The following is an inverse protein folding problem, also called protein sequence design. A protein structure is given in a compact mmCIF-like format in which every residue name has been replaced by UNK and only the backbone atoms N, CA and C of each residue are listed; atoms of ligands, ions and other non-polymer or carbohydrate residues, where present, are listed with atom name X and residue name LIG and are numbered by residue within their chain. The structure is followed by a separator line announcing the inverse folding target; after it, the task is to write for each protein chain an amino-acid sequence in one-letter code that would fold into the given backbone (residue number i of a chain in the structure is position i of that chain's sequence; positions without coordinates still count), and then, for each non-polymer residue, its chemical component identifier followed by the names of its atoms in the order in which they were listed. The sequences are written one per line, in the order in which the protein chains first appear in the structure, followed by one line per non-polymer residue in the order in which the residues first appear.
data_IF_468532085824
#
_entry.id   IF_468532085824
#
_cell.length_a   1.000
_cell.length_b   1.000
_cell.length_c   1.000
_cell.angle_alpha   90.00
_cell.angle_beta   90.00
_cell.angle_gamma   90.00
#
_symmetry.space_group_name_H-M   'P 1'
#
loop_
_entity.id
_entity.type
_entity.pdbx_description
1 polymer ?
#
# COMPACT_ATOMS: atom_id res chain seq x y z
N UNK A 1 0.85 -25.31 12.46
CA UNK A 1 -0.61 -25.27 12.49
C UNK A 1 -1.86 -24.21 12.60
N UNK A 2 -3.10 -24.25 11.93
CA UNK A 2 -3.46 -23.27 11.87
C UNK A 2 -4.24 -22.96 13.52
N UNK A 3 -4.18 -21.56 13.95
CA UNK A 3 -5.04 -21.44 15.06
C UNK A 3 -7.09 -21.17 14.99
N UNK A 4 -6.82 -20.60 14.22
CA UNK A 4 -8.82 -20.24 13.54
C UNK A 4 -8.73 -19.86 12.51
N UNK A 5 -9.59 -20.04 11.40
CA UNK A 5 -10.49 -19.06 10.43
C UNK A 5 -11.25 -18.46 10.96
N UNK A 6 -11.41 -17.17 10.04
CA UNK A 6 -12.67 -16.63 10.57
C UNK A 6 -12.99 -15.94 8.61
N UNK A 7 -14.53 -15.77 8.51
CA UNK A 7 -15.24 -15.19 6.83
C UNK A 7 -14.99 -13.61 7.55
N UNK A 8 -14.92 -12.87 6.07
CA UNK A 8 -15.27 -11.40 6.09
C UNK A 8 -16.53 -11.45 5.17
N UNK A 9 -16.89 -12.51 4.08
CA UNK A 9 -17.75 -11.87 3.87
C UNK A 9 -19.18 -11.96 4.26
N UNK A 10 -20.03 -11.03 3.38
CA UNK A 10 -20.95 -10.37 3.96
C UNK A 10 -22.67 -11.60 3.65
N UNK A 11 -23.22 -11.59 4.73
CA UNK A 11 -24.19 -12.82 4.91
C UNK A 11 -25.01 -12.67 3.91
N UNK A 12 -26.22 -13.76 3.57
CA UNK A 12 -26.61 -13.54 2.01
C UNK A 12 -28.34 -12.60 2.41
N UNK A 13 -28.18 -12.32 3.79
CA UNK A 13 -29.01 -11.79 4.69
C UNK A 13 -29.10 -10.04 4.09
N UNK A 14 -27.70 -9.58 4.12
CA UNK A 14 -27.32 -8.63 3.83
C UNK A 14 -27.21 -8.13 2.65
N UNK A 15 -27.39 -9.13 1.67
CA UNK A 15 -27.62 -8.86 0.25
C UNK A 15 -28.79 -8.44 -0.90
N UNK A 16 -29.83 -7.98 0.51
CA UNK A 16 -31.36 -7.42 0.05
C UNK A 16 -31.10 -6.07 -0.38
N UNK A 17 -30.29 -4.98 0.51
CA UNK A 17 -30.33 -3.85 -0.07
C UNK A 17 -29.64 -3.69 -1.59
N UNK A 18 -30.43 -4.30 -2.37
CA UNK A 18 -30.24 -4.08 -3.95
C UNK A 18 -30.33 -2.42 -4.07
N UNK A 19 -29.24 -1.56 -4.20
CA UNK A 19 -29.27 -0.39 -4.73
C UNK A 19 -29.39 -0.69 -6.12
N UNK A 20 -30.53 0.25 -6.77
CA UNK A 20 -31.00 0.37 -8.29
C UNK A 20 -30.03 0.47 -9.07
N UNK A 21 -29.91 -0.78 -9.83
CA UNK A 21 -29.19 -0.62 -11.44
C UNK A 21 -28.08 -0.02 -11.93
N UNK A 22 -27.17 -0.17 -11.51
CA UNK A 22 -26.14 -0.31 -12.92
C UNK A 22 -25.38 -1.61 -12.94
N UNK A 23 -25.70 -2.49 -13.51
CA UNK A 23 -24.64 -3.83 -13.45
C UNK A 23 -24.31 -3.21 -14.67
N UNK A 24 -22.63 -3.40 -14.16
CA UNK A 24 -21.06 -3.59 -15.32
C UNK A 24 -20.72 -5.25 -14.60
N UNK A 25 -20.69 -6.21 -15.69
CA UNK A 25 -19.90 -7.37 -15.77
C UNK A 25 -20.44 -8.61 -15.08
N UNK A 26 -21.38 -9.14 -15.42
CA UNK A 26 -22.11 -10.35 -15.25
C UNK A 26 -21.04 -11.35 -14.85
N UNK A 27 -20.77 -12.20 -13.48
CA UNK A 27 -20.26 -12.99 -12.43
C UNK A 27 -21.06 -13.58 -11.87
N UNK A 28 -21.67 -14.60 -11.62
CA UNK A 28 -22.37 -15.09 -9.97
C UNK A 28 -21.29 -15.81 -9.43
N UNK A 29 -21.15 -14.71 -8.73
CA UNK A 29 -20.10 -14.83 -7.59
C UNK A 29 -19.61 -13.61 -7.17
N UNK A 30 -20.03 -12.57 -6.50
CA UNK A 30 -19.62 -11.19 -5.94
C UNK A 30 -18.01 -11.59 -5.03
N UNK A 31 -17.13 -11.16 -5.73
CA UNK A 31 -15.66 -11.71 -4.96
C UNK A 31 -15.56 -10.50 -4.98
N UNK A 32 -15.49 -9.75 -3.48
CA UNK A 32 -14.97 -9.12 -2.67
C UNK A 32 -13.50 -8.73 -3.45
N UNK A 33 -13.25 -7.53 -4.20
CA UNK A 33 -11.53 -7.36 -4.46
C UNK A 33 -11.02 -6.41 -3.77
N UNK A 34 -9.83 -6.62 -3.32
CA UNK A 34 -9.05 -5.94 -2.49
C UNK A 34 -9.51 -6.12 -0.91
N UNK A 35 -8.68 -5.74 -0.07
CA UNK A 35 -8.60 -5.33 1.22
C UNK A 35 -7.03 -5.63 2.15
N UNK A 36 -7.28 -5.45 3.31
CA UNK A 36 -6.36 -5.77 4.00
C UNK A 36 -6.02 -6.19 5.45
N UNK A 37 -5.10 -6.15 6.49
CA UNK A 37 -5.46 -6.39 7.47
C UNK A 37 -3.82 -5.79 8.41
N UNK A 38 -4.30 -5.51 9.75
CA UNK A 38 -3.65 -4.59 10.97
C UNK A 38 -4.02 -5.83 12.16
N UNK A 39 -3.21 -5.87 12.47
CA UNK A 39 -2.57 -6.98 14.36
C UNK A 39 -2.42 -5.17 15.25
N UNK A 40 -3.24 -4.91 16.17
CA UNK A 40 -2.94 -4.21 17.59
C UNK A 40 -3.69 -4.54 18.47
N UNK A 41 -3.14 -4.65 20.07
CA UNK A 41 -3.51 -4.49 21.11
C UNK A 41 -4.18 -5.76 21.44
N UNK A 42 -3.78 -7.20 20.95
CA UNK A 42 -4.61 -8.35 20.88
C UNK A 42 -5.65 -8.28 19.60
N UNK A 43 -5.61 -7.68 18.63
CA UNK A 43 -7.01 -7.75 18.27
C UNK A 43 -6.83 -7.64 16.38
N UNK A 44 -7.24 -8.41 15.57
CA UNK A 44 -7.04 -8.23 13.92
C UNK A 44 -8.25 -7.90 13.40
N UNK A 45 -7.91 -6.65 12.90
CA UNK A 45 -8.92 -5.42 12.08
C UNK A 45 -8.55 -5.80 10.60
N UNK A 46 -9.46 -6.00 10.24
CA UNK A 46 -9.62 -6.37 8.66
C UNK A 46 -10.53 -5.22 7.55
N UNK A 47 -9.98 -5.02 6.66
CA UNK A 47 -10.82 -3.89 5.69
C UNK A 47 -11.21 -5.15 4.67
N UNK A 48 -12.29 -4.91 3.85
CA UNK A 48 -12.31 -6.17 2.83
C UNK A 48 -13.70 -5.11 1.63
N UNK A 49 -13.01 -5.67 0.29
CA UNK A 49 -14.16 -5.31 -0.40
C UNK A 49 -15.45 -5.89 -0.56
N UNK A 50 -15.64 -6.02 0.13
CA UNK A 50 -17.47 -6.67 0.76
C UNK A 50 -17.98 -5.42 1.31
N UNK A 51 -17.52 -4.37 1.32
CA UNK A 51 -17.86 -3.33 1.91
C UNK A 51 -18.08 -3.50 3.75
N UNK A 52 -17.18 -3.82 4.27
CA UNK A 52 -16.87 -4.01 5.95
C UNK A 52 -15.57 -4.28 6.63
N UNK A 53 -15.68 -3.45 7.39
CA UNK A 53 -14.75 -3.54 7.99
C UNK A 53 -15.10 -4.23 9.24
N UNK A 54 -14.22 -5.03 9.93
CA UNK A 54 -14.14 -6.11 10.82
C UNK A 54 -13.30 -6.22 12.05
N UNK A 55 -13.53 -6.44 13.40
CA UNK A 55 -12.47 -6.51 14.14
C UNK A 55 -12.12 -8.35 14.51
N UNK A 56 -11.14 -9.01 14.98
CA UNK A 56 -11.73 -10.28 15.33
C UNK A 56 -10.28 -10.39 16.60
N UNK A 57 -11.08 -11.40 17.76
CA UNK A 57 -9.65 -11.56 18.60
C UNK A 57 -8.75 -12.07 18.32
N UNK A 58 -7.37 -12.08 18.17
CA UNK A 58 -6.43 -12.25 17.76
C UNK A 58 -5.67 -13.72 18.24
N UNK A 59 -6.20 -14.51 19.42
CA UNK A 59 -6.15 -15.44 19.90
C UNK A 59 -6.76 -16.61 19.78
N UNK A 60 -8.59 -16.27 19.49
CA UNK A 60 -9.47 -17.14 19.68
C UNK A 60 -9.98 -17.00 17.62
N UNK A 61 -9.99 -15.92 16.99
CA UNK A 61 -10.85 -15.55 16.01
C UNK A 61 -12.28 -14.88 16.16
N UNK A 62 -12.53 -15.28 17.53
CA UNK A 62 -14.00 -14.42 17.56
C UNK A 62 -14.08 -13.20 17.16
N UNK A 63 -15.17 -13.12 16.30
CA UNK A 63 -15.64 -11.51 15.95
C UNK A 63 -15.92 -10.55 16.76
N UNK A 64 -14.95 -9.58 17.27
CA UNK A 64 -15.70 -8.81 18.19
C UNK A 64 -16.34 -7.82 17.87
N UNK A 65 -16.07 -6.98 16.26
CA UNK A 65 -17.35 -6.24 15.67
C UNK A 65 -17.19 -6.33 14.72
N UNK A 66 -18.26 -5.96 13.78
CA UNK A 66 -18.74 -5.84 12.12
C UNK A 66 -19.43 -4.68 12.15
N UNK A 67 -18.64 -3.73 11.13
CA UNK A 67 -18.95 -2.35 10.75
C UNK A 67 -19.25 -2.28 9.15
N UNK A 68 -20.92 -2.16 8.37
CA UNK A 68 -20.84 -1.95 7.43
C UNK A 68 -20.47 -0.89 6.69
N UNK A 69 -19.80 -0.65 5.52
CA UNK A 69 -19.25 0.53 4.95
C UNK A 69 -20.09 0.87 3.64
N UNK A 70 -20.19 2.06 2.88
CA UNK A 70 -20.85 2.53 2.07
C UNK A 70 -20.09 1.83 0.23
N UNK A 71 -18.79 2.06 0.44
CA UNK A 71 -18.09 1.40 -0.91
C UNK A 71 -16.94 0.64 0.16
N UNK A 72 -16.82 -0.22 -1.05
CA UNK A 72 -14.85 -1.19 -0.53
C UNK A 72 -14.22 -0.20 -0.24
N UNK A 73 -13.13 -1.41 0.55
CA UNK A 73 -12.15 -0.91 1.52
C UNK A 73 -10.86 -1.92 1.03
N UNK A 74 -9.82 -1.41 0.29
CA UNK A 74 -9.25 -1.91 -0.56
C UNK A 74 -7.60 -2.15 0.23
N UNK A 75 -7.44 -0.66 0.44
CA UNK A 75 -6.04 -0.90 1.73
C UNK A 75 -6.27 -1.33 2.87
N UNK A 76 -5.24 -1.21 3.62
CA UNK A 76 -4.78 -2.04 4.68
C UNK A 76 -5.47 -1.17 5.89
N UNK A 77 -5.45 -1.66 6.99
CA UNK A 77 -6.19 -0.91 7.93
C UNK A 77 -4.87 0.17 8.59
N UNK A 78 -5.01 0.75 9.04
CA UNK A 78 -3.80 1.70 10.01
C UNK A 78 -4.78 2.03 11.67
N UNK A 79 -3.77 1.31 12.47
CA UNK A 79 -4.13 1.22 13.86
C UNK A 79 -3.28 2.46 14.92
N UNK A 80 -3.80 3.52 15.42
CA UNK A 80 -3.07 4.03 16.62
C UNK A 80 -4.04 4.53 17.50
N UNK A 81 -3.73 4.03 18.71
CA UNK A 81 -4.09 4.77 20.03
C UNK A 81 -5.90 3.55 19.91
N UNK A 82 -6.50 4.28 20.14
CA UNK A 82 -8.17 3.52 20.12
C UNK A 82 -8.74 3.95 18.71
N UNK A 83 -8.24 4.21 17.90
CA UNK A 83 -8.87 4.37 16.56
C UNK A 83 -8.17 3.52 15.43
N UNK A 84 -8.83 2.97 14.21
CA UNK A 84 -8.50 1.94 13.43
C UNK A 84 -8.91 3.43 11.69
N UNK A 85 -7.99 3.71 11.08
CA UNK A 85 -8.05 4.30 10.17
C UNK A 85 -7.86 3.47 8.37
N UNK A 86 -9.06 3.92 7.70
CA UNK A 86 -9.26 3.33 6.91
C UNK A 86 -9.30 4.06 5.09
N UNK A 87 -8.91 4.49 4.30
CA UNK A 87 -9.79 5.09 3.03
C UNK A 87 -10.70 4.19 1.99
N UNK A 88 -11.38 4.35 1.67
CA UNK A 88 -12.29 4.08 0.58
C UNK A 88 -12.27 4.01 -0.87
N UNK A 89 -12.81 3.28 -1.61
CA UNK A 89 -12.48 4.13 -3.07
C UNK A 89 -12.77 4.56 -3.71
N UNK A 90 -13.81 5.79 -2.66
CA UNK A 90 -14.11 6.88 -3.37
C UNK A 90 -13.44 8.17 -2.60
N UNK A 91 -11.88 8.22 -2.00
CA UNK A 91 -11.46 8.75 -1.26
C UNK A 91 -12.07 9.57 0.58
N UNK A 92 -12.68 8.75 0.64
CA UNK A 92 -13.56 8.92 1.65
C UNK A 92 -12.22 8.01 3.14
N UNK A 93 -11.86 8.99 3.68
CA UNK A 93 -11.05 8.59 5.12
C UNK A 93 -12.09 7.98 6.40
N UNK A 94 -12.33 7.10 6.65
CA UNK A 94 -13.09 6.68 7.97
C UNK A 94 -12.08 6.67 8.91
N UNK A 95 -12.40 6.88 10.38
CA UNK A 95 -11.63 6.45 11.55
C UNK A 95 -12.71 5.55 12.48
N UNK A 96 -12.77 4.27 13.25
CA UNK A 96 -13.64 3.46 13.74
C UNK A 96 -12.68 3.34 14.98
N UNK A 97 -13.48 3.34 16.28
CA UNK A 97 -13.36 3.05 17.18
C UNK A 97 -12.87 1.98 17.32
N UNK A 98 -11.58 1.14 18.32
CA UNK A 98 -10.78 0.20 18.17
C UNK A 98 -11.68 -0.98 19.20
N UNK A 99 -12.67 -0.82 20.18
CA UNK A 99 -13.34 -0.82 21.18
C UNK A 99 -14.47 -1.35 20.74
N UNK A 100 -15.11 -1.32 19.76
CA UNK A 100 -16.57 -1.06 19.16
C UNK A 100 -16.93 -1.41 17.89
N UNK A 101 -16.26 -0.78 17.42
CA UNK A 101 -16.39 -0.61 15.52
C UNK A 101 -17.04 0.62 15.09
N UNK A 102 -18.19 1.40 16.11
CA UNK A 102 -18.37 2.87 15.63
C UNK A 102 -17.04 3.65 14.92
N UNK A 103 -18.34 4.28 14.01
CA UNK A 103 -17.46 5.44 13.46
C UNK A 103 -17.49 6.75 14.03
N UNK A 104 -16.31 6.84 14.77
CA UNK A 104 -16.27 8.04 15.31
C UNK A 104 -16.15 9.65 14.38
N UNK A 105 -15.99 9.67 13.47
CA UNK A 105 -15.44 10.71 12.02
C UNK A 105 -15.26 10.22 10.96
N UNK A 106 -15.15 11.05 10.09
CA UNK A 106 -15.01 11.01 8.42
C UNK A 106 -14.10 12.30 7.68
N UNK A 107 -13.29 11.98 6.62
CA UNK A 107 -13.07 13.08 5.87
C UNK A 107 -13.06 12.43 4.18
N UNK A 108 -13.96 13.35 3.56
CA UNK A 108 -13.70 13.17 1.89
C UNK A 108 -12.63 13.88 1.28
N UNK A 109 -11.84 13.69 0.76
CA UNK A 109 -10.93 14.02 -0.21
C UNK A 109 -11.73 14.32 -1.68
N UNK A 110 -10.98 14.80 -2.54
CA UNK A 110 -11.44 14.78 -4.14
C UNK A 110 -11.61 13.68 -4.60
N UNK A 111 -12.59 13.77 -5.57
CA UNK A 111 -13.33 12.38 -5.98
C UNK A 111 -12.61 12.56 -7.11
N UNK A 112 -11.92 11.44 -8.23
CA UNK A 112 -11.29 11.69 -9.74
C UNK A 112 -12.11 10.58 -10.43
N UNK A 113 -12.64 10.54 -11.71
CA UNK A 113 -13.16 9.71 -12.44
C UNK A 113 -12.21 8.73 -12.95
N UNK A 114 -10.45 8.93 -13.37
CA UNK A 114 -10.24 7.32 -13.31
C UNK A 114 -9.28 7.56 -12.01
N UNK A 115 -9.09 6.38 -11.98
CA UNK A 115 -8.50 5.50 -10.64
C UNK A 115 -7.78 4.23 -11.28
N UNK A 116 -6.82 3.61 -10.43
CA UNK A 116 -6.01 3.08 -10.72
C UNK A 116 -7.12 1.94 -9.33
N UNK A 117 -7.08 0.55 -9.53
CA UNK A 117 -7.99 0.09 -8.56
C UNK A 117 -6.64 -0.50 -7.65
N UNK A 118 -5.84 0.52 -7.15
CA UNK A 118 -5.00 0.16 -6.00
C UNK A 118 -5.01 1.10 -4.91
N UNK A 119 -5.84 0.92 -3.62
CA UNK A 119 -5.93 1.48 -2.56
C UNK A 119 -4.77 1.43 -1.49
N UNK A 120 -4.80 2.88 -1.29
CA UNK A 120 -3.52 3.26 -0.53
C UNK A 120 -4.10 2.94 1.30
N UNK A 121 -3.33 3.00 1.89
CA UNK A 121 -3.63 2.60 3.43
C UNK A 121 -3.13 4.29 4.12
N UNK A 122 -3.79 4.59 4.81
CA UNK A 122 -3.13 5.93 5.71
C UNK A 122 -2.10 6.04 6.70
N UNK A 123 -1.28 6.80 6.78
CA UNK A 123 -0.23 6.74 8.08
C UNK A 123 -0.70 7.46 9.23
N UNK A 124 -0.09 6.87 10.35
CA UNK A 124 -0.47 8.08 11.57
C UNK A 124 0.95 7.72 12.39
N UNK A 125 1.06 9.42 12.76
CA UNK A 125 2.19 9.50 13.82
C UNK A 125 1.90 10.96 14.77
N UNK A 126 2.03 10.94 16.08
CA UNK A 126 1.71 12.49 16.68
C UNK A 126 0.82 12.91 16.93
N UNK A 127 -0.64 12.30 16.84
CA UNK A 127 -1.50 12.48 16.68
C UNK A 127 -2.14 12.82 15.05
N UNK A 128 -1.34 12.97 14.35
CA UNK A 128 -1.43 13.27 12.85
C UNK A 128 -2.39 11.86 12.19
N UNK A 129 -3.00 12.06 11.08
CA UNK A 129 -3.50 11.37 10.15
C UNK A 129 -2.77 11.87 8.83
N UNK A 130 -2.17 11.02 7.92
CA UNK A 130 -1.96 11.38 6.44
C UNK A 130 -2.21 10.02 5.82
N UNK A 131 -3.52 10.94 5.30
CA UNK A 131 -4.09 10.85 4.27
C UNK A 131 -3.82 10.94 2.72
N UNK A 132 -3.66 9.43 1.79
CA UNK A 132 -3.27 9.73 0.35
C UNK A 132 -4.50 9.21 -0.03
N UNK A 133 -5.20 10.23 -1.52
CA UNK A 133 -5.57 9.49 -1.89
C UNK A 133 -5.79 9.87 -3.31
N UNK A 134 -6.66 9.30 -4.59
CA UNK A 134 -6.14 8.63 -5.82
C UNK A 134 -6.42 10.12 -6.53
N UNK A 135 -6.71 11.01 -6.38
CA UNK A 135 -6.16 12.51 -6.66
C UNK A 135 -5.41 12.64 -6.66
N UNK A 136 -4.17 12.64 -6.16
CA UNK A 136 -2.88 12.98 -6.04
C UNK A 136 -2.78 13.60 -4.71
N UNK A 137 -3.89 14.05 -3.86
CA UNK A 137 -4.02 14.69 -2.65
C UNK A 137 -3.14 13.82 -1.84
N UNK A 138 -2.66 14.18 -0.75
CA UNK A 138 -2.32 14.20 0.38
C UNK A 138 -2.93 14.92 1.57
N UNK A 139 -3.08 14.49 2.51
CA UNK A 139 -3.75 15.33 3.38
C UNK A 139 -3.70 14.93 5.20
N UNK A 140 -3.01 15.35 5.85
CA UNK A 140 -2.88 15.53 7.19
C UNK A 140 -4.06 15.97 7.99
N UNK A 141 -4.57 15.33 8.54
CA UNK A 141 -5.91 15.67 9.80
C UNK A 141 -5.17 15.01 11.39
N UNK A 142 -5.96 15.64 12.03
CA UNK A 142 -6.24 15.41 13.67
C UNK A 142 -6.62 14.47 13.49
N UNK A 143 -5.90 13.49 14.05
CA UNK A 143 -6.23 11.67 14.77
C UNK A 143 -7.50 11.70 15.02
N UNK A 144 -7.64 13.22 16.33
CA UNK A 144 -9.05 13.28 17.15
C UNK A 144 -10.11 13.53 16.48
N UNK A 145 -10.77 14.04 15.67
CA UNK A 145 -11.41 14.83 15.03
C UNK A 145 -11.68 14.88 13.58
N UNK A 146 -10.38 14.22 13.15
CA UNK A 146 -10.53 14.42 11.14
C UNK A 146 -10.53 15.78 10.83
N UNK A 147 -9.98 16.75 11.53
CA UNK A 147 -9.79 18.40 10.72
C UNK A 147 -9.04 18.40 10.20
N UNK A 148 -8.78 18.83 8.93
CA UNK A 148 -7.34 18.92 8.19
C UNK A 148 -6.81 19.81 9.11
N UNK A 149 -5.45 19.64 8.71
CA UNK A 149 -4.20 20.49 9.23
C UNK A 149 -3.27 20.91 8.39
N UNK A 150 -3.18 20.36 7.01
CA UNK A 150 -2.46 20.62 5.73
C UNK A 150 -2.91 19.50 4.85
N UNK A 151 -3.25 20.40 3.16
CA UNK A 151 -3.51 19.68 2.00
C UNK A 151 -1.72 19.85 0.89
N UNK A 152 -1.19 18.90 0.38
CA UNK A 152 -0.47 18.86 -1.08
C UNK A 152 -0.74 18.10 -1.59
N UNK A 153 -0.73 18.43 -2.72
CA UNK A 153 -1.11 17.40 -4.07
C UNK A 153 0.54 17.39 -4.98
N UNK A 154 0.56 15.67 -4.85
CA UNK A 154 1.68 15.56 -5.69
C UNK A 154 1.43 15.34 -7.40
N UNK A 155 1.48 16.24 -8.08
CA UNK A 155 1.58 15.87 -9.40
C UNK A 155 2.47 16.48 -9.98
N UNK A 156 3.10 16.47 -11.34
CA UNK A 156 3.86 16.89 -12.18
C UNK A 156 3.15 17.39 -13.21
N UNK A 157 3.78 18.80 -13.57
CA UNK A 157 3.24 19.92 -14.35
C UNK A 157 3.40 19.69 -15.95
N UNK A 158 3.66 18.66 -16.38
CA UNK A 158 4.06 17.81 -17.51
C UNK A 158 2.92 17.19 -17.68
N UNK A 159 2.49 17.76 -18.68
CA UNK A 159 1.38 17.50 -20.11
C UNK A 159 1.36 16.39 -20.96
N UNK A 160 2.19 15.57 -20.80
CA UNK A 160 3.32 14.66 -22.55
C UNK A 160 2.50 13.51 -22.32
N UNK A 161 1.47 12.73 -21.32
CA UNK A 161 0.87 11.51 -21.76
C UNK A 161 -0.11 11.17 -20.58
N UNK A 162 -0.92 10.32 -21.75
CA UNK A 162 -2.63 10.27 -20.71
C UNK A 162 -1.95 9.20 -19.26
N UNK A 163 -0.83 8.76 -19.69
CA UNK A 163 -0.54 8.06 -18.29
C UNK A 163 -0.32 9.06 -17.34
N UNK A 164 0.07 10.04 -17.56
CA UNK A 164 0.47 11.52 -16.03
C UNK A 164 -0.90 12.23 -15.81
N UNK A 165 -2.04 11.20 -16.52
CA UNK A 165 -3.34 11.93 -15.54
C UNK A 165 -3.86 11.37 -14.44
N UNK A 166 -3.01 10.13 -14.31
CA UNK A 166 -2.95 8.89 -13.14
C UNK A 166 -2.70 9.36 -12.01
N UNK A 167 -2.89 10.12 -11.25
CA UNK A 167 -2.47 11.20 -9.87
C UNK A 167 -2.03 10.04 -8.68
N UNK A 168 -2.84 8.93 -8.87
CA UNK A 168 -3.15 7.99 -7.39
C UNK A 168 -1.81 8.55 -7.02
N UNK A 169 -1.94 7.90 -5.63
CA UNK A 169 -1.04 8.03 -4.62
C UNK A 169 -1.28 6.88 -4.25
N UNK A 170 -0.44 5.42 -4.94
CA UNK A 170 -0.70 4.09 -4.40
C UNK A 170 0.11 3.51 -3.35
N UNK A 171 1.30 4.15 -3.27
CA UNK A 171 1.82 3.90 -2.27
C UNK A 171 1.88 4.50 -0.81
N UNK A 172 1.69 3.63 0.32
CA UNK A 172 1.40 4.11 1.37
C UNK A 172 2.59 4.71 1.98
N UNK A 173 1.86 6.69 2.24
CA UNK A 173 2.69 7.64 2.86
C UNK A 173 3.86 6.95 4.52
N UNK A 174 4.53 7.41 4.42
CA UNK A 174 5.82 7.23 5.52
C UNK A 174 5.97 8.10 6.86
N UNK A 175 5.73 8.62 7.63
CA UNK A 175 6.13 9.11 8.85
C UNK A 175 7.36 8.47 9.66
N UNK A 176 8.43 9.47 9.28
CA UNK A 176 9.49 9.25 10.51
C UNK A 176 10.51 10.47 10.80
N UNK A 177 10.66 10.65 11.91
CA UNK A 177 11.41 12.12 12.34
C UNK A 177 10.64 13.19 11.89
N UNK A 178 9.34 13.08 12.31
CA UNK A 178 8.45 14.48 11.45
C UNK A 178 8.83 14.39 10.16
N UNK A 179 8.70 13.60 9.21
CA UNK A 179 8.96 14.06 7.63
C UNK A 179 7.78 13.10 7.28
N UNK A 180 7.16 13.54 6.03
CA UNK A 180 5.93 12.37 5.62
C UNK A 180 6.95 12.31 4.06
N UNK A 181 7.39 11.06 4.00
CA UNK A 181 7.19 10.58 2.47
C UNK A 181 6.35 10.06 1.52
N UNK A 182 5.92 10.76 0.57
CA UNK A 182 5.16 10.27 -0.52
C UNK A 182 5.43 10.01 -1.56
N UNK A 183 4.80 9.28 -2.42
CA UNK A 183 5.57 8.76 -3.98
C UNK A 183 4.11 8.17 -4.65
N UNK A 184 3.71 9.44 -5.81
CA UNK A 184 2.59 9.12 -6.99
C UNK A 184 3.11 8.22 -7.92
N UNK A 185 2.03 7.89 -8.41
CA UNK A 185 1.72 7.25 -9.85
C UNK A 185 2.02 8.46 -11.06
N UNK A 186 1.92 9.60 -11.15
CA UNK A 186 2.21 10.93 -11.46
C UNK A 186 3.74 10.89 -11.63
N UNK A 187 4.93 10.56 -10.71
CA UNK A 187 6.02 10.65 -10.96
C UNK A 187 6.68 11.54 -10.42
N UNK A 188 6.16 11.44 -8.82
CA UNK A 188 6.81 12.32 -8.04
C UNK A 188 7.32 11.20 -6.48
N UNK A 189 8.03 11.40 -5.96
CA UNK A 189 8.37 10.84 -4.70
C UNK A 189 8.58 12.81 -3.93
N UNK A 190 7.72 12.76 -2.87
CA UNK A 190 8.15 14.21 -2.11
C UNK A 190 7.92 14.07 -0.98
N UNK A 191 9.32 14.83 -0.03
CA UNK A 191 9.46 14.59 1.00
C UNK A 191 8.57 15.91 1.86
N UNK A 192 8.48 15.93 3.12
CA UNK A 192 7.68 17.20 3.47
C UNK A 192 7.62 16.97 4.67
N UNK A 193 7.74 18.72 5.53
CA UNK A 193 7.10 18.72 7.09
C UNK A 193 5.97 18.03 7.20
N UNK A 194 6.02 16.98 8.95
CA UNK A 194 4.82 16.48 9.25
C UNK A 194 3.90 17.66 9.56
N UNK A 195 4.14 18.38 10.00
CA UNK A 195 3.17 19.47 11.18
C UNK A 195 3.02 20.60 10.21
N UNK A 196 3.35 21.13 9.07
CA UNK A 196 3.46 22.28 8.26
C UNK A 196 2.69 21.56 6.73
N UNK A 197 3.49 20.55 6.49
CA UNK A 197 2.98 19.69 5.36
C UNK A 197 4.01 20.54 4.31
N UNK A 198 4.59 21.71 4.21
CA UNK A 198 5.83 22.22 3.51
C UNK A 198 6.83 21.40 2.76
N UNK A 199 6.72 21.10 1.57
CA UNK A 199 7.76 20.32 0.97
C UNK A 199 9.33 20.55 1.22
N UNK A 200 9.84 19.40 1.11
CA UNK A 200 11.66 19.64 1.50
C UNK A 200 12.38 19.78 0.18
N UNK A 201 12.14 18.23 -0.14
CA UNK A 201 12.53 18.28 -1.14
C UNK A 201 11.99 17.50 -2.06
N UNK A 202 11.63 17.13 -3.40
CA UNK A 202 11.07 16.56 -4.66
C UNK A 202 11.75 15.47 -5.48
N UNK A 203 11.57 14.26 -5.95
CA UNK A 203 12.82 13.66 -7.28
C UNK A 203 11.48 13.34 -8.00
N UNK A 204 11.89 13.24 -9.34
CA UNK A 204 11.17 12.38 -10.50
C UNK A 204 11.03 11.01 -10.75
N UNK A 205 10.17 10.34 -9.66
CA UNK A 205 10.71 8.99 -9.43
C UNK A 205 8.35 8.38 -9.41
N UNK A 206 8.23 7.29 -10.76
CA UNK A 206 6.93 7.19 -10.59
C UNK A 206 7.05 5.76 -9.90
N UNK A 207 6.51 5.40 -8.32
CA UNK A 207 5.99 4.71 -7.74
C UNK A 207 5.11 4.01 -7.41
N UNK A 208 5.23 3.00 -6.80
CA UNK A 208 4.06 2.35 -6.14
C UNK A 208 3.96 1.79 -4.48
N UNK A 209 5.46 1.51 -4.44
CA UNK A 209 5.55 1.23 -3.52
C UNK A 209 5.85 1.83 -1.89
N UNK A 210 5.89 1.11 -1.21
CA UNK A 210 5.94 2.34 -0.15
C UNK A 210 7.88 2.63 0.33
N UNK A 211 7.81 3.88 0.63
CA UNK A 211 9.31 4.46 0.85
C UNK A 211 9.70 3.92 2.08
N UNK A 212 11.33 3.47 2.45
CA UNK A 212 11.83 2.76 3.45
C UNK A 212 13.26 3.85 4.08
N UNK A 213 12.45 4.93 4.72
CA UNK A 213 13.19 5.80 5.33
C UNK A 213 14.46 4.90 6.20
N UNK A 214 15.49 5.11 6.68
CA UNK A 214 16.17 4.30 7.64
C UNK A 214 17.78 4.97 8.16
N UNK A 215 18.05 5.69 8.95
CA UNK A 215 19.07 6.52 9.36
C UNK A 215 18.61 7.65 8.62
N UNK A 216 20.13 7.78 8.20
CA UNK A 216 20.02 8.81 7.09
C UNK A 216 19.91 8.71 5.35
N UNK A 217 18.91 7.85 5.17
CA UNK A 217 18.87 7.67 3.49
C UNK A 217 17.44 7.10 3.72
N UNK A 218 16.53 6.99 2.26
CA UNK A 218 15.64 6.67 1.86
C UNK A 218 15.70 5.72 0.74
N UNK A 219 15.26 4.75 0.77
CA UNK A 219 15.60 3.16 -0.07
C UNK A 219 13.57 3.51 -1.11
N UNK A 220 13.82 3.74 -2.37
CA UNK A 220 12.96 3.85 -3.09
C UNK A 220 12.81 2.82 -4.31
N UNK A 221 12.20 1.92 -4.23
CA UNK A 221 11.36 1.20 -5.63
C UNK A 221 10.64 1.71 -6.62
N UNK A 222 11.22 2.11 -7.59
CA UNK A 222 10.33 2.69 -8.82
C UNK A 222 10.00 1.88 -9.55
N UNK A 223 8.48 2.39 -10.12
CA UNK A 223 7.44 1.30 -11.24
C UNK A 223 8.70 0.61 -12.13
N UNK A 224 9.25 1.61 -12.76
CA UNK A 224 10.27 0.61 -13.85
C UNK A 224 11.14 -0.41 -13.32
N UNK A 225 11.09 -0.68 -11.59
CA UNK A 225 12.14 -1.35 -11.57
C UNK A 225 13.44 -1.22 -10.68
N UNK A 226 13.91 0.24 -10.34
CA UNK A 226 15.30 0.75 -10.13
C UNK A 226 14.86 0.88 -8.44
N UNK A 227 15.65 0.30 -7.85
CA UNK A 227 15.79 0.85 -6.40
C UNK A 227 17.16 1.91 -6.33
N UNK A 228 17.00 3.01 -5.60
CA UNK A 228 17.27 4.09 -5.40
C UNK A 228 17.57 4.42 -4.17
N UNK A 229 18.61 5.22 -3.71
CA UNK A 229 19.00 5.24 -2.57
C UNK A 229 19.41 6.89 -2.26
N UNK A 230 18.67 7.30 -1.88
CA UNK A 230 18.83 8.93 -1.57
C UNK A 230 19.05 9.34 0.26
N UNK A 231 19.93 10.79 0.46
CA UNK A 231 19.89 11.30 1.57
C UNK A 231 18.70 11.86 2.09
N UNK A 232 18.32 11.48 3.02
CA UNK A 232 17.36 11.60 3.60
C UNK A 232 16.71 13.30 3.89
N UNK A 233 17.69 14.04 4.43
CA UNK A 233 17.39 15.98 4.10
C UNK A 233 17.27 16.10 2.91
N UNK A 234 18.47 15.85 1.77
CA UNK A 234 18.37 16.61 0.54
C UNK A 234 18.21 16.01 -0.42
N UNK A 235 17.66 15.00 -0.32
CA UNK A 235 17.14 13.95 -1.67
C UNK A 235 17.85 13.90 -2.55
N UNK A 236 19.58 14.56 -2.39
CA UNK A 236 20.32 14.19 -3.25
C UNK A 236 20.85 12.45 -3.29
N UNK A 237 20.22 11.97 -4.69
CA UNK A 237 20.88 10.38 -5.32
C UNK A 237 22.06 9.95 -4.57
N UNK A 238 22.36 8.70 -4.43
CA UNK A 238 23.43 8.28 -3.82
C UNK A 238 23.94 7.14 -4.77
N UNK A 239 22.84 6.12 -5.12
CA UNK A 239 22.94 5.16 -6.25
C UNK A 239 21.30 4.76 -6.96
N UNK A 240 21.53 4.21 -8.08
CA UNK A 240 20.83 3.51 -8.55
C UNK A 240 20.73 2.56 -8.85
N UNK A 241 20.08 1.17 -8.53
CA UNK A 241 20.16 0.01 -9.10
C UNK A 241 18.97 -0.75 -10.13
N UNK A 242 19.32 -1.32 -11.51
CA UNK A 242 18.28 -1.86 -12.19
C UNK A 242 18.34 -2.87 -11.90
N UNK A 243 16.98 -3.56 -10.52
CA UNK A 243 16.78 -4.59 -10.65
C UNK A 243 16.35 -5.95 -11.64
N UNK A 244 16.24 -5.15 -12.54
CA UNK A 244 15.36 -5.99 -13.96
C UNK A 244 16.98 -6.41 -14.66
N UNK A 245 18.05 -6.06 -14.14
CA UNK A 245 19.35 -6.34 -14.96
C UNK A 245 19.29 -8.03 -14.99
N UNK A 246 19.09 -8.33 -16.44
CA UNK A 246 19.18 -10.35 -16.59
C UNK A 246 18.13 -10.56 -16.52
N UNK A 247 17.42 -10.09 -16.19
CA UNK A 247 15.56 -10.31 -15.74
C UNK A 247 14.38 -10.33 -17.16
N UNK A 248 14.74 -9.69 -17.86
CA UNK A 248 13.76 -9.12 -18.49
C UNK A 248 13.62 -9.83 -20.03
N UNK A 249 12.34 -10.31 -19.91
CA UNK A 249 12.22 -11.61 -20.86
C UNK A 249 11.44 -11.39 -22.36
N UNK A 250 11.04 -11.92 -23.36
CA UNK A 250 10.32 -11.17 -24.29
C UNK A 250 9.48 -13.20 -24.57
N UNK A 251 8.17 -12.19 -24.44
CA UNK A 251 7.26 -13.20 -24.23
C UNK A 251 5.87 -12.88 -25.63
N UNK A 252 5.32 -13.97 -26.21
CA UNK A 252 4.25 -14.22 -27.30
C UNK A 252 5.27 -13.68 -28.54
N UNK A 253 4.26 -13.66 -29.39
CA UNK A 253 4.39 -13.41 -30.87
C UNK A 253 4.42 -14.97 -31.46
N UNK A 254 3.22 -14.75 -32.30
CA UNK A 254 3.39 -15.80 -33.71
C UNK A 254 4.58 -15.56 -34.78
N UNK A 255 4.69 -16.06 -35.16
CA UNK A 255 6.53 -16.51 -36.20
C UNK A 255 7.14 -14.96 -36.24
N UNK A 256 7.07 -14.74 -34.59
CA UNK A 256 8.50 -13.32 -33.99
C UNK A 256 7.71 -12.37 -34.42
N UNK A 257 6.76 -11.73 -34.52
CA UNK A 257 5.70 -11.02 -34.94
C UNK A 257 4.85 -10.57 -33.52
N UNK A 258 4.87 -9.29 -32.87
CA UNK A 258 4.27 -9.44 -31.47
C UNK A 258 4.96 -9.55 -30.19
N UNK A 259 6.36 -9.52 -29.88
CA UNK A 259 6.82 -10.15 -28.64
C UNK A 259 6.71 -8.61 -27.98
N UNK A 260 6.07 -8.98 -26.49
CA UNK A 260 6.16 -8.16 -25.70
C UNK A 260 7.26 -8.73 -24.64
N UNK A 261 7.73 -6.92 -24.31
CA UNK A 261 8.90 -7.34 -23.56
C UNK A 261 8.16 -7.75 -21.92
N UNK A 262 8.89 -8.65 -21.01
CA UNK A 262 7.80 -8.64 -19.84
C UNK A 262 9.04 -8.19 -18.96
N UNK A 263 9.06 -7.48 -17.58
CA UNK A 263 9.67 -7.21 -16.53
C UNK A 263 9.39 -7.84 -15.60
N UNK A 264 10.10 -8.11 -14.53
CA UNK A 264 9.48 -8.46 -13.02
C UNK A 264 8.86 -7.11 -12.57
N UNK A 265 7.70 -7.54 -11.75
CA UNK A 265 7.12 -6.26 -10.71
C UNK A 265 7.65 -6.57 -9.24
N UNK A 266 8.17 -5.39 -9.14
CA UNK A 266 8.95 -5.46 -7.94
C UNK A 266 8.18 -5.07 -6.12
N UNK A 267 7.89 -5.60 -5.30
CA UNK A 267 7.41 -4.99 -4.08
C UNK A 267 8.43 -5.11 -3.01
N UNK A 268 8.13 -3.89 -2.00
CA UNK A 268 9.43 -3.66 -0.91
C UNK A 268 9.61 -2.31 -1.12
N UNK A 269 11.02 -1.93 -0.49
CA UNK A 269 12.09 -2.82 -0.10
C UNK A 269 11.49 -3.00 1.56
N UNK A 270 12.06 -4.47 2.33
CA UNK A 270 12.49 -4.17 3.64
C UNK A 270 13.25 -4.52 4.15
N UNK A 271 13.98 -3.67 5.45
CA UNK A 271 14.93 -4.09 5.79
C UNK A 271 15.41 -5.05 6.61
N UNK A 272 15.91 -6.10 6.34
CA UNK A 272 16.18 -7.32 7.35
C UNK A 272 17.67 -7.88 7.80
N UNK A 273 18.56 -8.08 8.85
CA UNK A 273 19.48 -8.70 9.19
C UNK A 273 20.40 -7.95 8.24
N UNK A 274 20.40 -6.51 7.93
CA UNK A 274 21.42 -4.97 7.05
C UNK A 274 21.47 -6.09 5.65
N UNK A 275 19.85 -6.41 5.22
CA UNK A 275 19.70 -6.40 3.82
C UNK A 275 18.76 -6.20 3.69
N UNK A 276 18.30 -5.54 2.24
CA UNK A 276 17.42 -5.17 1.58
C UNK A 276 16.71 -5.86 1.06
N UNK A 277 15.76 -6.95 1.43
CA UNK A 277 14.78 -7.63 0.98
C UNK A 277 13.38 -7.19 -0.06
N UNK A 278 13.33 -7.62 -1.05
CA UNK A 278 12.47 -7.32 -2.13
C UNK A 278 11.59 -8.95 -2.47
N UNK A 279 10.56 -8.99 -3.04
CA UNK A 279 9.74 -9.99 -4.14
C UNK A 279 9.55 -9.27 -5.50
N UNK A 280 9.31 -10.87 -6.09
CA UNK A 280 9.12 -10.23 -7.47
C UNK A 280 8.08 -11.05 -8.12
N UNK A 281 7.67 -10.63 -9.36
CA UNK A 281 6.04 -11.53 -10.02
C UNK A 281 6.79 -12.42 -10.34
N UNK A 282 8.47 -12.98 -10.70
CA UNK A 282 8.55 -13.87 -11.31
C UNK A 282 8.58 -15.19 -9.91
N UNK A 283 8.38 -14.84 -8.85
CA UNK A 283 8.18 -15.96 -7.57
C UNK A 283 9.86 -15.78 -7.07
N UNK A 284 10.27 -14.46 -6.90
CA UNK A 284 11.48 -14.54 -5.86
C UNK A 284 11.79 -13.99 -4.80
N UNK A 285 12.17 -14.18 -4.19
CA UNK A 285 12.92 -13.01 -2.78
C UNK A 285 14.25 -12.66 -2.93
N UNK A 286 14.71 -11.63 -3.14
CA UNK A 286 16.07 -11.17 -3.65
C UNK A 286 16.64 -9.92 -2.58
N UNK A 287 17.58 -10.62 -1.76
CA UNK A 287 17.89 -9.34 -0.86
C UNK A 287 19.52 -8.95 -1.97
N UNK A 288 19.76 -7.41 -1.12
CA UNK A 288 21.22 -6.52 -1.59
C UNK A 288 20.99 -6.06 -0.50
N UNK A 289 22.44 -5.39 -0.68
CA UNK A 289 23.53 -4.91 0.50
C UNK A 289 22.70 -3.33 0.45
N UNK A 290 22.75 -2.97 1.69
CA UNK A 290 21.50 -1.48 1.77
C UNK A 290 23.00 -0.33 1.17
N UNK A 291 23.80 -0.70 0.96
CA UNK A 291 25.01 0.10 0.75
C UNK A 291 25.41 0.41 -0.43
N UNK A 292 25.67 -0.48 -1.00
CA UNK A 292 26.08 -1.36 -2.42
C UNK A 292 25.25 -1.18 -3.52
N UNK A 293 24.06 -1.48 -2.91
CA UNK A 293 22.81 -2.17 -4.27
C UNK A 293 23.14 -3.63 -4.84
N UNK A 294 24.39 -4.19 -4.36
CA UNK A 294 24.66 -5.63 -4.83
C UNK A 294 23.71 -6.74 -4.82
N UNK A 295 23.31 -7.47 -5.32
CA UNK A 295 22.48 -8.65 -4.65
C UNK A 295 23.64 -9.22 -4.00
N UNK A 296 22.83 -9.87 -2.93
CA UNK A 296 23.77 -10.98 -2.19
C UNK A 296 23.21 -12.36 -2.03
N UNK A 297 21.71 -12.12 -2.06
CA UNK A 297 20.90 -13.77 -2.13
C UNK A 297 19.79 -13.60 -3.09
N UNK A 298 19.14 -14.75 -3.52
CA UNK A 298 18.08 -15.05 -4.05
C UNK A 298 17.42 -16.34 -3.24
N UNK A 299 16.31 -16.60 -3.48
CA UNK A 299 15.20 -17.56 -2.83
C UNK A 299 14.08 -17.49 -3.77
N UNK A 300 14.28 -18.64 -4.06
CA UNK A 300 12.61 -19.01 -4.63
C UNK A 300 11.48 -19.27 -4.34
N UNK A 301 10.43 -18.31 -4.52
CA UNK A 301 8.83 -18.52 -4.07
C UNK A 301 7.99 -19.79 -4.33
N UNK A 302 8.32 -20.18 -5.70
CA UNK A 302 7.60 -21.55 -6.17
C UNK A 302 6.49 -20.33 -7.00
N UNK A 303 5.93 -19.20 -6.51
CA UNK A 303 5.07 -18.22 -7.40
C UNK A 303 4.80 -16.67 -7.17
N UNK A 304 4.48 -16.35 -7.78
CA UNK A 304 4.61 -14.68 -7.74
C UNK A 304 4.27 -14.33 -6.38
N UNK A 305 4.80 -12.79 -5.54
CA UNK A 305 4.33 -12.49 -4.85
C UNK A 305 4.27 -10.55 -5.21
N UNK A 306 3.48 -10.53 -4.50
CA UNK A 306 3.00 -8.67 -5.23
C UNK A 306 2.84 -7.78 -3.97
N UNK A 307 3.03 -8.55 -2.68
CA UNK A 307 3.04 -7.37 -1.53
C UNK A 307 4.09 -7.69 -1.00
N UNK A 308 5.05 -6.18 -0.57
CA UNK A 308 6.39 -6.50 0.03
C UNK A 308 6.05 -7.32 1.46
N UNK A 309 7.75 -7.87 1.85
CA UNK A 309 7.61 -9.27 2.55
C UNK A 309 7.34 -8.36 3.73
N UNK A 310 6.35 -9.12 4.83
CA UNK A 310 6.15 -8.48 6.76
C UNK A 310 7.58 -9.36 7.38
N UNK A 311 8.38 -8.28 8.24
CA UNK A 311 8.79 -9.23 9.15
C UNK A 311 8.35 -9.25 10.80
N UNK A 312 8.68 -10.43 11.36
CA UNK A 312 7.98 -10.92 12.83
C UNK A 312 8.81 -11.83 13.51
N UNK A 313 9.28 -11.50 14.60
CA UNK A 313 9.98 -12.36 15.07
C UNK A 313 11.08 -13.09 14.73
N UNK A 314 12.12 -12.12 14.10
CA UNK A 314 13.43 -12.63 13.80
C UNK A 314 12.67 -13.51 12.20
N UNK A 315 12.14 -13.59 11.53
CA UNK A 315 11.32 -14.46 10.35
C UNK A 315 10.77 -13.07 9.70
N UNK A 316 11.05 -13.04 8.39
CA UNK A 316 10.26 -12.53 6.97
C UNK A 316 9.42 -13.12 6.44
N UNK A 317 8.12 -12.96 6.20
CA UNK A 317 6.98 -13.35 5.83
C UNK A 317 6.51 -12.64 4.66
N UNK A 318 6.20 -13.68 3.66
CA UNK A 318 6.20 -13.53 1.97
C UNK A 318 4.95 -14.25 1.88
N UNK A 319 3.34 -13.58 1.28
CA UNK A 319 2.38 -13.93 0.98
C UNK A 319 2.57 -13.92 -0.64
N UNK A 320 2.19 -15.10 -1.11
CA UNK A 320 2.08 -15.70 -2.49
C UNK A 320 0.98 -15.54 -3.42
N UNK A 321 0.88 -15.16 -4.41
CA UNK A 321 -0.58 -15.29 -5.64
C UNK A 321 -0.97 -16.43 -4.91
N UNK A 322 -1.09 -17.63 -4.82
CA UNK A 322 -1.45 -19.02 -4.44
C UNK A 322 -1.79 -18.74 -3.40
N UNK A 323 -1.99 -18.28 -2.34
CA UNK A 323 -2.37 -17.54 -1.32
C UNK A 323 -1.26 -18.26 -0.22
N UNK A 324 0.07 -18.90 -0.54
CA UNK A 324 0.59 -19.64 0.59
C UNK A 324 1.53 -18.90 1.31
N UNK A 325 1.95 -18.96 2.27
CA UNK A 325 2.62 -18.17 3.38
C UNK A 325 3.99 -18.68 3.61
N UNK A 326 4.82 -18.06 3.05
CA UNK A 326 6.62 -18.38 2.94
C UNK A 326 7.07 -17.82 4.33
N UNK A 327 7.53 -18.74 4.81
CA UNK A 327 8.80 -17.86 6.35
C UNK A 327 10.06 -18.36 6.11
N UNK A 328 10.66 -17.15 5.68
CA UNK A 328 12.40 -17.00 5.82
C UNK A 328 12.93 -16.63 6.68
N UNK A 329 13.75 -17.09 7.44
CA UNK A 329 14.59 -16.97 8.63
C UNK A 329 16.39 -16.75 7.99
#
# INVERSE_FOLDING_TARGET
AVLWKASVKVDEADRGRRFLGIGLGGGSGGGGFGGGIAVSGGKVFVSSGYRVMTAFDANTGAELWRTPVDLPIHGAPTVSGQRVYVVDVDNQLMAFNVANGQQDWSYRGITEPARIMRASSPAVSGGTVVAPFSSGQIVALQATNGQPVWEQVLSRTSRTSALSELRDIAGRPVVSRGQVYAISQSGVLQVMDLRSGQPKWSLPIVGVNQPLPVGDVVYVVSQAGELTVVNRETGQVYWTRDLNEGRVRKEGGFLGFGKRTVRPVWSGPILASNRLVLVNSDGEAVAFDPKTGAQTASLKLGSAAYIAPAAYNGALYVLTDKGQLVSIR
#
